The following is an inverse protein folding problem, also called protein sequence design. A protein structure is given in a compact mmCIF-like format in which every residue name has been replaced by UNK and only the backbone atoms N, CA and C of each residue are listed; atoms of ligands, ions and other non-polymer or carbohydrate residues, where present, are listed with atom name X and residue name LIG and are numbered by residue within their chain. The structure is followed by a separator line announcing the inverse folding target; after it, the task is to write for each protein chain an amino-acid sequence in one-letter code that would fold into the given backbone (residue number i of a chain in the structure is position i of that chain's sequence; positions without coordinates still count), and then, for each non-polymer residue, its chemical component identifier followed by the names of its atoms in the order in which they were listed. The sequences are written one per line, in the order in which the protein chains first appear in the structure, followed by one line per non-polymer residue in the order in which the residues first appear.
data_IF_514531992845
#
_entry.id   IF_514531992845
#
_cell.length_a   1.000
_cell.length_b   1.000
_cell.length_c   1.000
_cell.angle_alpha   90.00
_cell.angle_beta   90.00
_cell.angle_gamma   90.00
#
_symmetry.space_group_name_H-M   'P 1'
#
loop_
_entity.id
_entity.type
_entity.pdbx_description
1 polymer ?
#
# COMPACT_ATOMS: atom_id res chain seq x y z
N UNK A 1 24.36 3.97 15.98
CA UNK A 1 24.31 3.89 14.42
C UNK A 1 23.14 4.53 14.17
N UNK A 2 23.29 5.40 13.40
CA UNK A 2 21.77 5.84 13.11
C UNK A 2 21.15 5.05 11.81
N UNK A 3 20.33 4.74 12.58
CA UNK A 3 18.92 3.67 11.65
C UNK A 3 18.58 4.97 10.38
N UNK A 4 19.07 3.86 8.67
CA UNK A 4 18.56 4.54 7.63
C UNK A 4 16.97 3.77 7.45
N UNK A 5 16.52 3.23 7.88
CA UNK A 5 15.08 2.97 7.88
C UNK A 5 14.04 4.08 8.50
N UNK A 6 13.26 4.93 8.04
CA UNK A 6 12.17 5.72 7.96
C UNK A 6 10.94 5.26 7.62
N UNK A 7 9.96 5.60 8.26
CA UNK A 7 8.67 5.40 7.40
C UNK A 7 7.80 6.83 7.68
N UNK A 8 6.88 7.20 6.61
CA UNK A 8 6.27 8.34 7.37
C UNK A 8 4.51 8.33 6.47
N UNK A 9 4.13 8.24 7.16
CA UNK A 9 2.37 8.30 7.06
C UNK A 9 1.98 9.63 6.20
N UNK A 10 1.36 8.94 4.44
CA UNK A 10 1.37 9.94 3.14
C UNK A 10 0.29 10.62 3.25
N UNK A 11 -1.20 9.21 3.50
CA UNK A 11 -2.57 9.38 3.43
C UNK A 11 -3.40 8.28 4.83
N UNK A 12 -4.47 8.88 5.18
CA UNK A 12 -5.50 8.27 6.15
C UNK A 12 -6.30 8.66 5.51
N UNK A 13 -7.43 7.21 5.42
CA UNK A 13 -8.70 7.25 4.95
C UNK A 13 -9.22 6.66 5.83
N UNK A 14 -10.72 7.01 6.60
CA UNK A 14 -11.30 6.06 7.18
C UNK A 14 -12.89 5.90 6.79
N UNK A 15 -13.30 4.78 6.19
CA UNK A 15 -14.30 4.20 5.50
C UNK A 15 -14.80 3.09 6.22
N UNK A 16 -16.30 3.29 6.59
CA UNK A 16 -17.07 1.86 6.87
C UNK A 16 -16.24 1.13 7.95
N UNK A 17 -16.01 1.82 8.86
CA UNK A 17 -15.28 1.37 10.15
C UNK A 17 -13.27 0.55 9.94
N UNK A 18 -13.30 1.35 8.79
CA UNK A 18 -11.96 0.43 8.45
C UNK A 18 -10.76 1.59 8.48
N UNK A 19 -9.83 1.75 8.53
CA UNK A 19 -9.02 2.14 8.25
C UNK A 19 -7.47 2.09 7.28
N UNK A 20 -7.03 2.98 6.30
CA UNK A 20 -6.79 2.54 5.27
C UNK A 20 -5.46 3.96 5.54
N UNK A 21 -4.36 3.15 5.08
CA UNK A 21 -3.10 3.73 5.20
C UNK A 21 -2.18 4.16 4.23
N UNK A 22 -1.99 4.80 3.77
CA UNK A 22 -0.62 4.71 2.44
C UNK A 22 0.98 5.24 3.45
N UNK A 23 1.35 4.54 3.20
CA UNK A 23 2.92 4.54 4.22
C UNK A 23 4.07 4.78 3.22
N UNK A 24 4.57 5.49 3.16
CA UNK A 24 6.02 5.30 2.63
C UNK A 24 7.40 5.22 3.41
N UNK A 25 8.05 3.93 2.93
CA UNK A 25 9.23 3.91 3.92
C UNK A 25 10.33 4.14 3.05
N UNK A 26 11.63 4.65 3.49
CA UNK A 26 12.68 5.17 3.28
C UNK A 26 13.46 3.89 3.85
N UNK A 27 14.59 2.89 2.76
CA UNK A 27 15.78 2.34 3.38
C UNK A 27 16.85 2.66 2.78
N UNK A 28 17.90 3.37 3.29
CA UNK A 28 19.24 3.79 2.70
C UNK A 28 18.38 4.72 1.46
N UNK A 29 18.84 4.53 0.44
CA UNK A 29 18.50 5.74 -0.97
C UNK A 29 17.49 5.29 -1.55
N UNK A 30 16.14 3.96 -0.74
CA UNK A 30 15.51 3.56 -1.60
C UNK A 30 14.46 3.70 -1.21
N UNK A 31 13.25 3.85 -2.31
CA UNK A 31 11.89 4.05 -1.37
C UNK A 31 11.15 3.34 -1.81
N UNK A 32 10.18 2.77 -0.99
CA UNK A 32 9.12 1.99 -1.26
C UNK A 32 8.17 2.25 -0.53
N UNK A 33 6.28 1.67 -1.08
CA UNK A 33 5.54 1.93 -0.65
C UNK A 33 4.37 0.89 -0.01
N UNK A 34 3.77 1.29 1.19
CA UNK A 34 2.87 -0.02 1.82
C UNK A 34 1.73 0.87 1.95
N UNK A 35 0.50 0.07 1.44
CA UNK A 35 -0.29 0.00 2.30
C UNK A 35 -0.96 -0.79 3.47
N UNK A 36 -1.55 0.00 4.27
CA UNK A 36 -2.35 -0.78 5.49
C UNK A 36 -4.13 -0.64 5.43
N UNK A 37 -4.45 -1.72 5.90
CA UNK A 37 -6.07 -1.84 6.11
C UNK A 37 -6.41 -2.31 7.74
N UNK A 38 -6.71 -1.50 8.71
CA UNK A 38 -7.05 -1.97 9.66
C UNK A 38 -8.47 -1.67 10.19
N UNK A 39 -9.34 -2.64 10.23
CA UNK A 39 -11.03 -3.22 10.48
C UNK A 39 -11.04 -4.47 11.44
N UNK A 40 -12.24 -5.02 11.04
CA UNK A 40 -12.11 -6.37 11.65
C UNK A 40 -11.07 -7.31 11.94
N UNK A 41 -10.12 -6.87 10.41
CA UNK A 41 -8.57 -7.28 11.05
C UNK A 41 -7.53 -6.23 10.59
N UNK A 42 -6.04 -7.11 10.30
CA UNK A 42 -4.91 -6.22 9.36
C UNK A 42 -4.48 -6.66 8.86
N UNK A 43 -4.09 -6.06 7.72
CA UNK A 43 -3.28 -6.52 6.75
C UNK A 43 -2.27 -5.18 6.03
N UNK A 44 -1.66 -5.53 5.78
CA UNK A 44 -0.29 -4.47 5.65
C UNK A 44 0.13 -5.02 4.10
N UNK A 45 0.73 -4.25 2.79
CA UNK A 45 1.10 -5.16 1.71
C UNK A 45 2.07 -3.96 1.55
N UNK A 46 3.38 -4.29 0.76
CA UNK A 46 4.42 -3.08 0.26
C UNK A 46 4.11 -3.24 -1.41
N UNK A 47 3.80 -2.04 -2.43
CA UNK A 47 3.00 -1.92 -3.28
C UNK A 47 3.50 -1.51 -4.70
N UNK A 48 5.21 -1.47 -4.06
CA UNK A 48 5.76 -0.71 -4.87
C UNK A 48 6.58 0.27 -4.63
N UNK A 49 7.33 0.77 -5.70
CA UNK A 49 8.27 1.93 -5.71
C UNK A 49 7.70 3.24 -6.38
N UNK A 50 6.66 3.20 -6.89
CA UNK A 50 6.22 4.45 -7.71
C UNK A 50 4.90 4.71 -6.78
N UNK A 51 5.40 6.40 -6.52
CA UNK A 51 4.09 6.87 -5.52
C UNK A 51 2.96 6.79 -6.36
N UNK A 52 2.91 7.33 -7.79
CA UNK A 52 1.72 7.63 -8.27
C UNK A 52 0.45 6.39 -8.49
N UNK A 53 1.76 4.99 -8.68
CA UNK A 53 0.84 3.65 -8.72
C UNK A 53 0.27 3.55 -7.25
N UNK A 54 1.21 4.25 -6.45
CA UNK A 54 0.82 3.08 -4.90
C UNK A 54 -0.41 4.63 -4.57
N UNK A 55 -0.13 5.51 -4.88
CA UNK A 55 -1.70 6.69 -4.37
C UNK A 55 -2.90 6.38 -5.37
N UNK A 56 -2.94 5.96 -6.56
CA UNK A 56 -3.57 5.15 -7.67
C UNK A 56 -4.48 4.00 -6.94
N UNK A 57 -3.89 2.95 -6.24
CA UNK A 57 -4.06 1.66 -5.69
C UNK A 57 -4.95 2.35 -4.66
N UNK A 58 -3.94 3.00 -3.81
CA UNK A 58 -4.80 3.53 -3.04
C UNK A 58 -5.87 3.91 -2.45
N UNK A 59 -6.56 4.54 -3.73
CA UNK A 59 -7.85 5.50 -3.99
C UNK A 59 -8.85 4.25 -4.40
N UNK A 60 -8.28 3.65 -4.90
CA UNK A 60 -9.33 1.96 -5.33
C UNK A 60 -9.56 1.48 -4.39
N UNK A 61 -8.64 1.02 -3.29
CA UNK A 61 -9.15 0.62 -1.97
C UNK A 61 -9.78 1.32 -1.54
N UNK A 62 -9.81 2.11 -1.08
CA UNK A 62 -10.80 3.35 -0.66
C UNK A 62 -12.00 3.32 -1.00
N UNK A 63 -12.40 3.66 -2.19
CA UNK A 63 -13.00 4.02 -3.36
C UNK A 63 -14.37 2.17 -2.91
N UNK A 64 -13.50 1.32 -3.37
CA UNK A 64 -13.96 0.01 -3.71
C UNK A 64 -14.72 -0.60 -2.11
N UNK A 65 -13.86 0.26 -1.06
CA UNK A 65 -14.17 -0.30 0.12
C UNK A 65 -13.62 -2.10 0.47
N UNK A 66 -12.33 -2.02 0.32
CA UNK A 66 -11.77 -3.60 0.10
C UNK A 66 -11.25 -3.74 1.20
N UNK A 67 -11.73 -5.09 1.69
CA UNK A 67 -11.68 -5.53 3.05
C UNK A 67 -9.80 -5.69 3.65
N UNK A 68 -9.46 -6.09 4.60
CA UNK A 68 -8.12 -6.49 4.63
C UNK A 68 -7.47 -7.78 4.50
N UNK A 69 -8.62 -8.84 4.35
CA UNK A 69 -8.36 -10.22 3.71
C UNK A 69 -8.29 -10.32 2.36
N UNK A 70 -8.48 -9.22 1.70
CA UNK A 70 -8.21 -9.04 0.26
C UNK A 70 -6.95 -8.29 -0.03
N UNK A 71 -6.35 -7.65 0.75
CA UNK A 71 -5.34 -6.56 0.15
C UNK A 71 -4.42 -7.66 -0.63
N UNK A 72 -4.17 -8.65 -0.29
CA UNK A 72 -2.41 -9.57 -0.95
C UNK A 72 -3.08 -9.65 -2.04
N UNK A 73 -4.06 -10.55 -2.55
CA UNK A 73 -5.03 -11.14 -3.49
C UNK A 73 -4.89 -9.82 -4.66
N UNK A 74 -5.44 -8.70 -4.31
CA UNK A 74 -5.05 -7.02 -5.23
C UNK A 74 -4.28 -6.69 -5.52
N UNK A 75 -3.30 -6.29 -4.64
CA UNK A 75 -1.71 -6.47 -4.56
C UNK A 75 -0.46 -6.91 -5.76
N UNK A 76 -1.16 -8.25 -5.79
CA UNK A 76 -0.67 -9.71 -6.13
C UNK A 76 -0.76 -9.40 -7.92
N UNK A 77 -2.10 -9.28 -8.05
CA UNK A 77 -2.83 -9.37 -9.22
C UNK A 77 -2.11 -7.73 -9.75
N UNK A 78 -2.21 -6.60 -9.06
CA UNK A 78 -2.04 -5.69 -9.50
C UNK A 78 0.04 -5.61 -10.06
N UNK A 79 0.61 -6.73 -9.47
CA UNK A 79 2.30 -6.94 -9.41
C UNK A 79 2.53 -7.73 -11.07
N UNK A 80 1.66 -8.85 -10.98
CA UNK A 80 1.38 -9.31 -12.04
C UNK A 80 1.39 -8.88 -13.64
N UNK A 81 0.16 -7.84 -13.30
CA UNK A 81 -0.06 -6.89 -14.79
C UNK A 81 0.90 -6.45 -14.93
N UNK A 82 1.71 -5.57 -13.92
CA UNK A 82 2.24 -4.74 -14.16
C UNK A 82 3.77 -5.76 -15.03
N UNK A 83 3.93 -6.75 -14.27
CA UNK A 83 5.48 -7.76 -14.76
C UNK A 83 5.06 -8.14 -16.25
N UNK A 84 3.70 -8.34 -16.61
CA UNK A 84 3.30 -8.77 -17.89
C UNK A 84 2.94 -7.99 -18.81
N UNK A 85 3.58 -6.53 -18.66
CA UNK A 85 3.43 -5.65 -19.73
C UNK A 85 4.69 -5.89 -19.64
N UNK A 86 5.23 -5.81 -19.17
CA UNK A 86 7.09 -5.21 -19.10
C UNK A 86 7.45 -6.25 -19.59
N UNK A 87 7.07 -7.41 -20.15
CA UNK A 87 8.17 -8.74 -20.44
C UNK A 87 8.10 -8.31 -22.18
#
# INVERSE_FOLDING_TARGET
MPTSLRSELIRVERERGRIYCLIEISIFDDTVYCISINGEEFAAELVGESALEAQRLFELLCTEGVAPYQLFDIVSDRKREISTQNA
#
